data_IF_778733243510
#
_entry.id   IF_778733243510
#
_cell.length_a   1.000
_cell.length_b   1.000
_cell.length_c   1.000
_cell.angle_alpha   90.00
_cell.angle_beta   90.00
_cell.angle_gamma   90.00
#
_symmetry.space_group_name_H-M   'P 1'
#
loop_
_entity.id
_entity.type
_entity.pdbx_description
1 polymer ?
#
# COMPACT_ATOMS: atom_id res chain seq x y z
N UNK A 1 16.05 24.50 7.65
CA UNK A 1 15.65 25.74 6.62
C UNK A 1 14.30 24.59 6.13
N UNK A 2 13.79 25.91 6.73
CA UNK A 2 11.63 25.47 5.78
C UNK A 2 11.88 25.42 4.68
N UNK A 3 10.83 24.34 4.04
CA UNK A 3 10.91 24.22 3.17
C UNK A 3 10.07 25.67 2.40
N UNK A 4 10.32 25.74 1.44
CA UNK A 4 9.81 27.05 1.13
C UNK A 4 8.36 26.73 -0.12
N UNK A 5 7.47 27.49 0.26
CA UNK A 5 6.32 27.59 -0.68
C UNK A 5 6.16 27.65 -2.24
N UNK A 6 5.83 26.91 -3.13
CA UNK A 6 5.44 27.27 -4.79
C UNK A 6 4.77 28.42 -4.37
N UNK A 7 5.45 29.13 -5.49
CA UNK A 7 4.70 30.22 -5.82
C UNK A 7 3.55 30.30 -6.37
N UNK A 8 3.29 29.15 -7.52
CA UNK A 8 2.43 29.21 -8.67
C UNK A 8 1.43 27.85 -8.59
N UNK A 9 1.13 27.30 -7.27
CA UNK A 9 -0.07 26.35 -6.98
C UNK A 9 -0.97 27.26 -6.10
N UNK A 10 -2.08 27.18 -6.21
CA UNK A 10 -3.07 27.31 -5.70
C UNK A 10 -3.81 26.03 -4.04
N UNK A 11 -3.00 24.88 -4.78
CA UNK A 11 -3.17 23.68 -3.84
C UNK A 11 -2.30 23.68 -2.76
N UNK A 12 -2.81 23.45 -1.46
CA UNK A 12 -2.05 23.03 -0.63
C UNK A 12 -1.29 22.08 -1.00
N UNK A 13 0.32 21.92 -0.45
CA UNK A 13 0.96 20.59 -0.35
C UNK A 13 0.09 19.74 -0.17
N UNK A 14 0.09 18.61 -0.38
CA UNK A 14 -0.92 17.15 -0.85
C UNK A 14 -0.56 17.05 0.68
N UNK A 15 -1.94 16.57 1.43
CA UNK A 15 -1.58 16.75 3.10
C UNK A 15 -0.92 15.61 3.82
N UNK A 16 -0.19 15.40 4.66
CA UNK A 16 0.89 14.91 5.27
C UNK A 16 0.18 13.68 5.41
N UNK A 17 -0.86 12.89 4.85
CA UNK A 17 -1.56 11.39 5.23
C UNK A 17 -1.55 10.84 3.82
N UNK A 18 -0.74 11.16 2.90
CA UNK A 18 -0.50 10.73 1.72
C UNK A 18 0.62 9.57 2.17
N UNK A 19 0.49 8.39 2.94
CA UNK A 19 1.77 7.70 3.28
C UNK A 19 2.46 7.28 1.86
N UNK A 20 3.53 7.67 2.18
CA UNK A 20 4.86 7.52 0.67
C UNK A 20 4.83 6.29 0.36
N UNK A 21 5.21 5.80 -0.91
CA UNK A 21 5.28 4.55 -2.02
C UNK A 21 6.71 5.07 -2.24
N UNK A 22 7.38 3.64 -2.11
CA UNK A 22 9.13 3.99 -2.39
C UNK A 22 9.19 2.53 -3.39
N UNK A 23 9.58 3.25 -4.87
CA UNK A 23 10.07 2.55 -5.77
C UNK A 23 11.08 1.80 -6.11
N UNK A 24 11.24 0.44 -5.51
CA UNK A 24 12.59 0.37 -5.54
C UNK A 24 12.32 -0.88 -7.27
N UNK A 25 13.51 -0.10 -8.09
CA UNK A 25 13.78 -0.60 -9.58
C UNK A 25 14.16 -1.94 -9.65
N UNK A 26 15.54 -2.17 -8.98
CA UNK A 26 16.44 -3.19 -8.87
C UNK A 26 15.71 -4.60 -8.52
N UNK A 27 14.62 -4.48 -7.88
CA UNK A 27 13.74 -5.55 -6.97
C UNK A 27 12.59 -5.41 -7.13
N UNK A 28 12.81 -4.65 -8.21
CA UNK A 28 11.01 -4.55 -8.65
C UNK A 28 9.66 -4.77 -8.04
N UNK A 29 10.02 -3.91 -6.80
CA UNK A 29 9.13 -3.93 -5.47
C UNK A 29 8.71 -2.48 -4.69
N UNK A 30 7.63 -2.11 -5.10
CA UNK A 30 7.19 -0.78 -4.18
C UNK A 30 6.53 -1.34 -2.66
N UNK A 31 7.28 -0.56 -2.09
CA UNK A 31 7.37 -0.40 -0.23
C UNK A 31 6.16 0.66 -0.11
N UNK A 32 5.42 0.63 0.61
CA UNK A 32 4.12 1.33 1.12
C UNK A 32 3.12 1.14 2.18
N UNK A 33 2.89 2.03 2.58
CA UNK A 33 1.93 2.12 4.08
C UNK A 33 0.60 2.45 3.14
N UNK A 34 -0.55 1.97 3.85
CA UNK A 34 -2.08 2.26 3.17
C UNK A 34 -2.74 2.37 4.62
N UNK A 35 -3.49 3.97 4.52
CA UNK A 35 -4.06 4.49 5.49
C UNK A 35 -5.41 3.93 5.41
N UNK A 36 -6.58 3.49 6.42
CA UNK A 36 -7.66 2.88 6.08
C UNK A 36 -8.41 3.65 7.00
N UNK A 37 -9.77 4.60 6.60
CA UNK A 37 -10.67 5.34 7.57
C UNK A 37 -11.63 4.37 7.26
N UNK A 38 -12.68 3.68 7.83
CA UNK A 38 -13.85 2.91 8.14
C UNK A 38 -15.23 3.82 8.05
N UNK A 39 -16.18 3.86 7.10
CA UNK A 39 -17.23 4.53 7.66
C UNK A 39 -17.99 4.55 9.02
N UNK A 40 -17.67 3.62 9.74
CA UNK A 40 -18.39 3.47 11.03
C UNK A 40 -17.00 2.88 11.64
N UNK A 41 -16.75 2.70 12.96
CA UNK A 41 -16.66 1.57 13.85
C UNK A 41 -16.80 0.27 13.48
N UNK A 42 -15.52 -0.24 13.51
CA UNK A 42 -16.44 -1.67 13.25
C UNK A 42 -15.57 -2.23 14.86
N UNK A 43 -16.26 -3.44 15.40
CA UNK A 43 -15.78 -4.45 16.05
C UNK A 43 -15.48 -6.06 15.72
N UNK A 44 -14.74 -6.58 15.92
CA UNK A 44 -14.35 -8.03 15.09
C UNK A 44 -13.29 -7.61 13.97
N UNK A 45 -13.10 -8.85 12.96
CA UNK A 45 -12.59 -9.04 12.12
C UNK A 45 -13.16 -8.33 10.54
N UNK A 46 -11.47 -7.38 10.22
CA UNK A 46 -12.30 -6.67 8.55
C UNK A 46 -11.57 -7.87 7.79
N UNK A 47 -11.95 -8.19 6.49
CA UNK A 47 -11.45 -8.65 5.47
C UNK A 47 -10.77 -8.54 3.90
N UNK A 48 -9.80 -8.14 3.63
CA UNK A 48 -9.26 -7.23 2.53
C UNK A 48 -8.75 -8.72 1.60
N UNK A 49 -9.05 -8.36 -0.03
CA UNK A 49 -8.23 -8.75 -1.05
C UNK A 49 -7.21 -8.15 -1.06
N UNK A 50 -6.44 -9.20 -1.04
CA UNK A 50 -4.51 -8.72 -1.67
C UNK A 50 -3.94 -10.01 -2.65
N UNK A 51 -2.82 -9.78 -3.26
CA UNK A 51 -2.37 -10.24 -4.37
C UNK A 51 -1.17 -9.83 -4.37
N UNK A 52 -0.09 -11.02 -4.29
CA UNK A 52 1.26 -11.01 -4.25
C UNK A 52 1.96 -10.07 -3.28
N UNK A 53 0.67 -9.43 -2.31
CA UNK A 53 1.73 -8.65 -1.10
C UNK A 53 2.13 -9.34 0.01
N UNK A 54 3.19 -8.85 0.39
CA UNK A 54 3.93 -9.28 1.67
C UNK A 54 3.38 -7.85 3.01
N UNK A 55 2.76 -8.31 4.27
CA UNK A 55 2.21 -7.55 4.74
C UNK A 55 3.57 -7.69 6.10
N UNK A 56 3.38 -6.32 6.15
CA UNK A 56 4.77 -6.45 7.16
C UNK A 56 3.92 -6.23 8.78
N UNK A 57 2.64 -5.22 8.80
CA UNK A 57 2.41 -4.86 10.28
C UNK A 57 1.39 -3.72 9.45
N UNK A 58 0.53 -4.04 10.60
CA UNK A 58 -1.05 -3.15 10.64
C UNK A 58 -0.80 -2.70 12.13
N UNK A 59 -1.12 -1.41 12.30
CA UNK A 59 -1.14 -0.65 12.92
C UNK A 59 -2.21 0.25 13.55
N UNK A 60 -2.37 0.99 14.84
CA UNK A 60 -3.18 1.69 15.70
C UNK A 60 -2.99 3.08 15.13
N UNK A 61 -3.42 4.18 14.80
CA UNK A 61 -3.42 4.95 14.10
C UNK A 61 -2.81 5.82 15.05
N UNK A 62 -3.33 5.49 16.54
CA UNK A 62 -3.37 6.61 17.71
C UNK A 62 -2.09 6.78 18.25
N UNK A 63 -1.41 5.00 19.00
CA UNK A 63 -0.78 4.08 19.57
C UNK A 63 0.00 3.76 19.06
N UNK A 64 0.13 3.42 17.36
CA UNK A 64 0.93 2.93 16.67
C UNK A 64 1.07 1.01 16.89
N UNK A 65 0.38 0.81 18.37
CA UNK A 65 0.33 -0.88 18.42
C UNK A 65 -0.42 -1.58 16.96
N UNK A 66 0.71 -2.55 17.23
CA UNK A 66 0.26 -3.51 16.79
C UNK A 66 -0.74 -4.25 16.41
N UNK A 67 -1.29 -4.42 15.38
CA UNK A 67 -2.97 -5.22 15.71
C UNK A 67 -2.67 -6.47 14.76
N UNK A 68 -3.34 -7.55 15.44
CA UNK A 68 -3.11 -8.73 14.86
C UNK A 68 -3.98 -9.11 13.57
N UNK A 69 -2.95 -9.97 12.59
CA UNK A 69 -3.65 -10.19 10.93
C UNK A 69 -3.30 -11.34 10.74
N UNK A 70 -3.82 -11.71 9.50
CA UNK A 70 -3.31 -13.03 9.25
C UNK A 70 -3.86 -13.05 7.48
N UNK A 71 -3.21 -14.14 6.97
CA UNK A 71 -3.42 -14.04 5.50
C UNK A 71 -3.65 -15.63 5.67
N UNK A 72 -4.59 -15.81 4.62
CA UNK A 72 -4.94 -17.18 4.28
C UNK A 72 -3.56 -18.27 3.69
N UNK A 73 -3.91 -19.51 4.44
CA UNK A 73 -2.84 -20.35 4.08
C UNK A 73 -2.96 -20.43 2.87
N UNK A 74 -3.95 -20.45 1.63
CA UNK A 74 -4.43 -21.36 0.45
C UNK A 74 -4.55 -19.98 -0.28
N UNK A 75 -3.29 -19.30 -1.22
CA UNK A 75 -4.08 -17.81 -1.95
C UNK A 75 -4.69 -18.87 -3.31
N UNK A 76 -5.82 -18.22 -3.50
CA UNK A 76 -6.94 -18.65 -4.53
C UNK A 76 -6.26 -17.96 -5.64
N UNK A 77 -6.47 -18.85 -7.08
CA UNK A 77 -5.85 -18.32 -8.18
C UNK A 77 -6.21 -17.01 -8.87
N UNK A 78 -7.73 -16.82 -8.69
CA UNK A 78 -8.15 -15.74 -9.16
C UNK A 78 -8.50 -14.17 -8.60
N UNK A 79 -8.35 -14.78 -7.26
CA UNK A 79 -8.77 -13.68 -5.74
C UNK A 79 -7.89 -13.28 -5.20
N UNK A 80 -6.68 -14.46 -5.42
CA UNK A 80 -5.32 -13.89 -4.75
C UNK A 80 -5.72 -15.05 -3.07
N UNK A 81 -5.14 -13.97 -2.23
CA UNK A 81 -5.01 -13.93 -0.79
C UNK A 81 -5.61 -13.18 0.10
N UNK A 82 -7.01 -14.01 1.30
CA UNK A 82 -7.53 -13.12 1.99
C UNK A 82 -6.71 -12.45 2.92
N UNK A 83 -5.93 -10.80 3.38
CA UNK A 83 -6.02 -10.52 4.38
C UNK A 83 -6.89 -10.24 5.87
N UNK A 84 -7.03 -11.15 6.51
CA UNK A 84 -7.85 -10.93 7.80
C UNK A 84 -7.19 -9.64 8.79
N UNK A 85 -7.92 -9.02 9.62
CA UNK A 85 -7.38 -8.29 10.29
C UNK A 85 -8.35 -7.83 11.76
N UNK A 86 -7.73 -8.41 12.79
CA UNK A 86 -8.44 -8.15 14.24
C UNK A 86 -8.14 -7.25 14.80
N UNK A 87 -9.60 -6.09 15.12
CA UNK A 87 -9.81 -5.06 15.64
C UNK A 87 -9.73 -4.99 16.97
N UNK A 88 -9.33 -4.54 18.39
CA UNK A 88 -9.58 -4.56 19.23
C UNK A 88 -10.79 -4.25 19.22
N UNK A 89 -11.57 -4.89 21.14
CA UNK A 89 -12.88 -4.28 20.96
C UNK A 89 -13.18 -2.96 21.54
N UNK A 90 -12.08 -2.68 21.65
CA UNK A 90 -12.35 -0.54 21.15
C UNK A 90 -12.57 -0.53 19.63
N UNK A 91 -13.59 0.31 19.35
CA UNK A 91 -14.04 0.90 18.31
C UNK A 91 -12.82 1.67 17.49
N UNK A 92 -12.29 1.16 16.72
CA UNK A 92 -11.36 2.03 15.64
C UNK A 92 -11.95 1.88 14.15
N UNK A 93 -11.97 3.59 13.63
CA UNK A 93 -12.15 3.52 12.83
C UNK A 93 -11.10 3.70 11.66
N UNK A 94 -10.29 3.60 12.32
CA UNK A 94 -8.82 3.73 11.00
C UNK A 94 -7.08 2.82 11.81
N UNK A 95 -6.88 2.68 10.58
CA UNK A 95 -5.29 1.71 10.50
C UNK A 95 -4.26 1.92 9.61
N UNK A 96 -3.31 1.61 9.99
CA UNK A 96 -2.26 1.55 8.58
C UNK A 96 -1.85 0.51 8.23
N UNK A 97 -1.48 -0.35 7.50
CA UNK A 97 -1.11 -1.02 6.32
C UNK A 97 0.44 -1.03 6.05
N UNK A 98 1.52 -1.76 6.34
CA UNK A 98 2.66 -1.73 5.82
C UNK A 98 2.90 -2.59 4.93
N UNK A 99 3.04 -2.47 4.05
CA UNK A 99 3.30 -3.97 2.91
C UNK A 99 4.41 -3.45 2.18
N UNK A 100 4.66 -4.87 0.80
CA UNK A 100 5.46 -4.21 -0.07
C UNK A 100 4.83 -4.83 -1.31
N UNK A 101 4.94 -5.17 -2.54
CA UNK A 101 4.51 -5.72 -3.38
C UNK A 101 5.85 -6.85 -3.78
N UNK A 102 5.09 -7.76 -4.84
CA UNK A 102 6.45 -8.92 -5.49
C UNK A 102 6.63 -8.45 -6.83
N UNK A 103 8.11 -8.75 -7.27
CA UNK A 103 7.85 -8.76 -8.73
C UNK A 103 7.05 -9.68 -9.63
N UNK A 104 6.49 -10.26 -9.04
CA UNK A 104 5.32 -11.18 -9.33
C UNK A 104 3.42 -10.54 -9.85
N UNK A 105 3.40 -9.13 -9.09
CA UNK A 105 2.38 -8.30 -8.71
C UNK A 105 1.56 -8.52 -10.15
N UNK A 106 0.52 -9.28 -10.48
CA UNK A 106 -0.03 -9.55 -12.09
C UNK A 106 -1.09 -7.70 -12.14
N UNK A 107 -0.46 -6.16 -11.23
CA UNK A 107 -0.77 -5.21 -11.49
C UNK A 107 0.28 -4.40 -11.76
N UNK A 108 1.28 -4.72 -12.10
CA UNK A 108 2.38 -3.90 -11.97
C UNK A 108 3.55 -4.18 -13.23
N UNK A 109 3.76 -3.34 -14.04
CA UNK A 109 4.96 -4.00 -14.99
C UNK A 109 6.15 -2.80 -14.83
N UNK A 110 7.04 -3.88 -14.28
CA UNK A 110 8.16 -3.22 -14.59
C UNK A 110 8.99 -2.81 -15.88
N UNK A 111 9.76 -1.87 -16.18
CA UNK A 111 10.24 -1.82 -17.76
C UNK A 111 11.91 -1.18 -17.29
N UNK A 112 12.64 -2.11 -17.92
CA UNK A 112 13.92 -1.91 -17.99
C UNK A 112 14.44 -0.71 -19.02
N UNK A 113 15.33 0.21 -18.48
CA UNK A 113 15.76 1.22 -19.30
C UNK A 113 15.41 1.19 -20.98
N UNK A 114 16.20 -0.72 -21.35
CA UNK A 114 16.01 -0.72 -23.20
C UNK A 114 14.43 -0.54 -23.40
N UNK A 115 13.34 -1.12 -22.44
CA UNK A 115 11.90 -1.31 -22.98
C UNK A 115 11.46 0.02 -23.02
N UNK A 116 11.98 1.57 -22.20
CA UNK A 116 11.07 2.71 -22.36
C UNK A 116 11.68 3.73 -23.83
N UNK A 117 11.49 4.59 -23.52
CA UNK A 117 11.35 5.60 -25.47
C UNK A 117 12.98 5.71 -25.16
N UNK A 118 13.27 6.64 -23.53
CA UNK A 118 15.11 7.38 -23.83
C UNK A 118 16.17 6.39 -23.73
N UNK A 119 15.73 5.18 -23.37
CA UNK A 119 16.72 4.15 -23.11
C UNK A 119 17.54 4.14 -21.94
N UNK A 120 17.57 4.99 -21.24
CA UNK A 120 17.95 5.52 -19.80
C UNK A 120 17.85 5.25 -18.36
N UNK A 121 16.27 5.25 -18.67
CA UNK A 121 15.81 5.27 -17.16
C UNK A 121 14.72 4.34 -16.95
N UNK A 122 14.69 3.20 -15.99
CA UNK A 122 13.67 2.72 -16.10
C UNK A 122 12.01 3.17 -15.78
N UNK A 123 10.94 2.30 -15.63
CA UNK A 123 9.63 2.65 -15.66
C UNK A 123 8.62 2.05 -15.46
N UNK A 124 7.51 1.91 -14.17
CA UNK A 124 7.06 1.32 -13.30
C UNK A 124 5.03 2.06 -13.74
N UNK A 125 4.57 0.84 -14.69
CA UNK A 125 3.25 1.19 -14.74
C UNK A 125 2.11 0.48 -13.93
N UNK A 126 1.01 0.58 -13.62
CA UNK A 126 0.11 0.11 -13.12
C UNK A 126 -0.78 0.00 -13.91
N UNK A 127 -1.25 -1.53 -13.85
CA UNK A 127 -2.08 -2.12 -14.99
C UNK A 127 -3.55 -2.55 -14.40
N UNK A 128 -4.66 -1.81 -15.50
CA UNK A 128 -5.88 -1.76 -15.20
C UNK A 128 -6.55 -3.46 -15.91
N UNK A 129 -7.12 -4.26 -15.01
CA UNK A 129 -7.49 -5.67 -15.42
C UNK A 129 -8.75 -4.96 -16.34
N UNK A 130 -8.53 -6.01 -17.44
CA UNK A 130 -9.14 -6.10 -18.67
C UNK A 130 -10.99 -6.46 -18.01
#
# INVERSE_FOLDING_TARGET
>A
MRPQRPLHSLSLPSPPWCPPLFLDFPSATIYGVAFFILKSPHVSQLSFDTRSLSIHQVLSPITLSPLPFSLSSSPDPIKGTQLSISLPDDVLNSFFIIFSTSPSSSALQWLSPLQTFNKKTPFCLYLTPV
#
